data_IF_870745692489
#
_entry.id   IF_870745692489
#
_cell.length_a   1.000
_cell.length_b   1.000
_cell.length_c   1.000
_cell.angle_alpha   90.00
_cell.angle_beta   90.00
_cell.angle_gamma   90.00
#
_symmetry.space_group_name_H-M   'P 1'
#
loop_
_entity.id
_entity.type
_entity.pdbx_description
1 polymer ?
#
# COMPACT_ATOMS: atom_id res chain seq x y z
N UNK A 1 -12.65 26.00 -12.47
CA UNK A 1 -13.56 27.57 -12.31
C UNK A 1 -13.74 28.55 -13.95
N UNK A 2 -12.16 28.92 -14.66
CA UNK A 2 -12.49 30.15 -15.72
C UNK A 2 -13.43 29.48 -16.79
N UNK A 3 -13.61 28.63 -17.12
CA UNK A 3 -14.40 27.78 -18.20
C UNK A 3 -16.19 28.35 -18.02
N UNK A 4 -15.92 27.68 -16.69
CA UNK A 4 -17.36 28.15 -16.13
C UNK A 4 -17.79 29.77 -15.82
N UNK A 5 -17.22 30.56 -15.41
CA UNK A 5 -17.05 32.29 -15.59
C UNK A 5 -17.22 32.88 -16.68
N UNK A 6 -16.92 32.31 -17.71
CA UNK A 6 -16.82 32.36 -19.17
C UNK A 6 -18.24 32.10 -20.02
N UNK A 7 -18.80 31.51 -19.17
CA UNK A 7 -19.99 30.67 -20.05
C UNK A 7 -19.90 29.55 -20.83
N UNK A 8 -18.71 28.74 -21.31
CA UNK A 8 -18.21 28.17 -21.89
C UNK A 8 -18.16 26.61 -21.01
N UNK A 9 -19.09 26.52 -20.13
CA UNK A 9 -19.46 25.53 -18.92
C UNK A 9 -20.40 25.30 -18.01
N UNK A 10 -21.04 24.34 -18.08
CA UNK A 10 -22.72 24.30 -17.05
C UNK A 10 -21.88 23.63 -15.85
N UNK A 11 -22.39 24.04 -14.70
CA UNK A 11 -22.15 23.62 -13.67
C UNK A 11 -22.77 22.52 -13.32
N UNK A 12 -22.55 21.22 -12.55
CA UNK A 12 -23.96 20.09 -12.10
C UNK A 12 -23.20 19.72 -10.80
N UNK A 13 -24.28 20.09 -10.16
CA UNK A 13 -24.18 19.96 -8.63
C UNK A 13 -24.83 18.35 -8.28
N UNK A 14 -24.15 17.53 -7.35
CA UNK A 14 -24.62 16.07 -7.08
C UNK A 14 -24.85 15.96 -5.83
N UNK A 15 -26.09 17.09 -4.94
CA UNK A 15 -25.55 17.51 -3.16
C UNK A 15 -25.76 16.32 -2.83
N UNK A 16 -26.49 14.77 -3.19
CA UNK A 16 -26.73 13.36 -2.33
C UNK A 16 -25.50 12.61 -3.19
N UNK A 17 -25.15 11.61 -2.46
CA UNK A 17 -24.37 10.15 -2.69
C UNK A 17 -25.19 9.38 -3.39
N UNK A 18 -25.02 8.31 -4.14
CA UNK A 18 -25.97 7.65 -4.88
C UNK A 18 -26.05 6.55 -3.44
N UNK A 19 -27.12 6.05 -3.99
CA UNK A 19 -28.22 4.96 -2.90
C UNK A 19 -28.01 5.47 -1.29
N UNK A 20 -28.28 6.97 -1.08
CA UNK A 20 -27.83 7.43 0.23
C UNK A 20 -26.81 7.11 1.31
N UNK A 21 -25.98 6.77 0.36
CA UNK A 21 -24.45 6.79 1.11
C UNK A 21 -23.92 7.97 1.99
N UNK A 22 -23.89 7.44 3.47
CA UNK A 22 -22.97 8.67 4.27
C UNK A 22 -21.91 8.50 4.44
N UNK A 23 -20.86 9.84 4.58
CA UNK A 23 -19.66 9.64 4.62
C UNK A 23 -19.18 8.64 5.64
N UNK A 24 -17.52 8.67 5.16
CA UNK A 24 -17.18 7.74 6.41
C UNK A 24 -16.89 8.56 7.41
N UNK A 25 -16.53 7.99 8.87
CA UNK A 25 -16.17 8.73 9.95
C UNK A 25 -14.92 8.49 9.49
N UNK A 26 -14.27 9.79 9.73
CA UNK A 26 -12.48 9.75 9.46
C UNK A 26 -12.63 10.11 11.09
N UNK A 27 -11.18 9.10 11.62
CA UNK A 27 -10.44 9.19 12.62
C UNK A 27 -8.32 9.48 12.22
N UNK A 28 -8.06 10.43 12.43
CA UNK A 28 -6.77 10.78 12.99
C UNK A 28 -5.99 10.57 13.93
N UNK A 29 -4.44 9.30 13.75
CA UNK A 29 -4.08 9.03 14.70
C UNK A 29 -2.41 10.28 14.52
N UNK A 30 -2.11 10.57 16.00
CA UNK A 30 -0.91 11.43 15.99
C UNK A 30 0.31 9.73 16.22
N UNK A 31 1.10 10.07 15.74
CA UNK A 31 1.66 8.77 15.46
C UNK A 31 2.99 8.90 16.64
N UNK A 32 3.11 10.14 16.85
CA UNK A 32 4.53 10.90 17.75
C UNK A 32 3.93 10.88 19.48
N UNK A 33 2.82 10.10 19.89
CA UNK A 33 1.98 9.85 20.74
C UNK A 33 2.16 8.49 21.25
N UNK A 34 2.32 7.35 19.93
CA UNK A 34 2.17 5.80 20.23
C UNK A 34 3.45 5.35 19.86
N UNK A 35 3.87 4.54 20.50
CA UNK A 35 5.18 3.49 19.79
C UNK A 35 4.54 2.94 18.44
N UNK A 36 5.34 3.38 17.24
CA UNK A 36 5.79 3.00 16.32
C UNK A 36 6.03 0.72 16.39
N UNK A 37 4.88 0.14 16.30
CA UNK A 37 4.86 -0.98 15.91
C UNK A 37 4.83 -1.89 14.60
N UNK A 38 6.10 -2.02 14.00
CA UNK A 38 6.15 -2.26 12.68
C UNK A 38 5.27 -1.72 11.50
N UNK A 39 5.42 0.02 12.23
CA UNK A 39 4.67 0.89 10.93
C UNK A 39 3.36 0.74 11.50
N UNK A 40 2.69 0.34 12.34
CA UNK A 40 1.12 0.89 12.81
C UNK A 40 1.75 1.09 14.42
N UNK A 41 0.78 2.37 14.53
CA UNK A 41 0.38 2.75 15.75
C UNK A 41 -0.50 1.86 16.63
N UNK A 42 -0.09 1.36 17.95
CA UNK A 42 -1.63 0.51 18.65
C UNK A 42 -2.78 0.78 18.41
N UNK A 43 -3.32 1.95 18.56
CA UNK A 43 -4.67 2.10 18.23
C UNK A 43 -5.12 1.59 16.95
N UNK A 44 -4.37 1.49 16.05
CA UNK A 44 -4.61 1.18 14.63
C UNK A 44 -4.80 -0.63 14.67
N UNK A 45 -3.66 -0.94 15.31
CA UNK A 45 -3.91 -2.59 15.55
C UNK A 45 -5.27 -3.08 16.08
N UNK A 46 -5.48 -2.57 17.30
CA UNK A 46 -6.43 -2.39 17.86
C UNK A 46 -8.25 -2.44 17.04
N UNK A 47 -7.90 -1.57 16.53
CA UNK A 47 -9.04 -0.82 15.64
C UNK A 47 -9.10 -2.07 14.20
N UNK A 48 -8.36 -2.47 13.50
CA UNK A 48 -8.02 -3.52 12.95
C UNK A 48 -8.60 -4.79 13.52
N UNK A 49 -8.66 -5.19 14.90
CA UNK A 49 -8.36 -6.37 15.54
C UNK A 49 -10.39 -6.02 15.98
N UNK A 50 -10.66 -5.39 16.51
CA UNK A 50 -12.19 -4.91 16.43
C UNK A 50 -13.10 -5.43 15.72
N UNK A 51 -12.44 -4.82 14.50
CA UNK A 51 -13.33 -4.59 13.25
C UNK A 51 -13.45 -6.09 12.35
N UNK A 52 -12.32 -7.10 12.61
CA UNK A 52 -11.84 -8.45 12.54
C UNK A 52 -12.79 -9.55 13.19
N UNK A 53 -13.12 -8.96 14.70
CA UNK A 53 -13.48 -10.02 15.11
C UNK A 53 -15.12 -10.09 15.12
N UNK A 54 -15.76 -8.56 15.23
CA UNK A 54 -16.89 -8.08 14.77
C UNK A 54 -17.60 -8.93 13.31
N UNK A 55 -16.51 -9.72 12.42
CA UNK A 55 -17.13 -10.28 10.98
C UNK A 55 -16.69 -8.93 9.75
N UNK A 56 -16.03 -8.05 10.23
CA UNK A 56 -16.20 -7.08 8.93
C UNK A 56 -15.17 -7.23 8.20
N UNK A 57 -14.86 -6.49 7.14
CA UNK A 57 -13.54 -6.21 6.23
C UNK A 57 -12.74 -5.25 6.53
N UNK A 58 -11.54 -5.27 6.59
CA UNK A 58 -10.12 -3.92 6.92
C UNK A 58 -9.01 -4.17 5.50
N UNK A 59 -9.68 -2.77 5.20
CA UNK A 59 -8.30 -2.27 3.86
C UNK A 59 -7.07 -1.62 4.39
N UNK A 60 -5.95 -1.91 4.54
CA UNK A 60 -4.82 -1.24 4.55
C UNK A 60 -4.52 -0.45 3.12
N UNK A 61 -4.33 0.61 2.77
CA UNK A 61 -4.06 1.50 2.14
C UNK A 61 -2.75 2.10 2.28
N UNK A 62 -2.34 1.88 1.05
CA UNK A 62 -1.09 2.19 0.81
C UNK A 62 -0.69 2.87 -0.13
N UNK A 63 -0.15 4.24 -0.29
CA UNK A 63 0.37 4.55 -2.08
C UNK A 63 1.71 3.94 -2.76
N UNK A 64 2.43 2.81 -2.12
CA UNK A 64 3.66 2.49 -2.67
C UNK A 64 3.80 1.71 -2.57
N UNK A 65 3.89 0.47 -3.59
CA UNK A 65 4.56 -1.15 -3.43
C UNK A 65 5.70 -1.42 -2.95
N UNK A 66 5.78 -2.62 -3.10
CA UNK A 66 7.04 -3.60 -2.88
C UNK A 66 7.81 -3.34 -1.15
N UNK A 67 8.28 -4.19 -0.64
CA UNK A 67 8.97 -4.52 0.40
C UNK A 67 9.42 -3.31 1.24
N UNK A 68 9.78 -2.59 0.08
CA UNK A 68 10.26 -0.82 1.21
C UNK A 68 10.35 -0.04 -0.28
N UNK A 69 9.95 1.04 0.54
CA UNK A 69 10.05 2.12 -0.42
C UNK A 69 11.72 2.56 -1.46
N UNK A 70 13.01 2.16 -0.26
CA UNK A 70 13.97 2.31 -1.11
C UNK A 70 15.04 1.65 -0.26
N UNK A 71 16.39 1.86 -0.85
CA UNK A 71 17.41 1.33 -0.45
C UNK A 71 18.15 2.05 -0.10
N UNK A 72 18.55 2.61 1.38
CA UNK A 72 19.35 3.34 1.96
C UNK A 72 20.92 2.80 2.83
N UNK A 73 21.79 4.14 2.51
CA UNK A 73 23.34 3.20 3.56
C UNK A 73 23.33 4.53 4.65
N UNK A 74 22.89 4.28 5.85
CA UNK A 74 23.35 4.89 6.85
C UNK A 74 24.29 5.42 7.19
N UNK A 75 25.70 4.97 6.00
CA UNK A 75 26.94 5.74 6.32
C UNK A 75 27.33 7.07 6.00
N UNK A 76 26.78 6.82 4.54
CA UNK A 76 26.73 8.32 3.59
C UNK A 76 25.78 8.71 2.95
N UNK A 77 24.29 8.16 3.19
CA UNK A 77 23.24 9.09 2.92
C UNK A 77 23.11 8.23 1.98
N UNK A 78 23.53 7.41 0.76
CA UNK A 78 23.44 6.97 -0.17
C UNK A 78 21.84 6.55 -0.46
N UNK A 79 21.12 6.42 -1.32
CA UNK A 79 20.03 6.45 -1.78
C UNK A 79 19.69 5.90 -3.22
N UNK A 80 19.29 4.30 -3.13
CA UNK A 80 19.58 3.85 -4.77
C UNK A 80 18.81 4.76 -5.64
N UNK A 81 19.64 5.23 -6.58
CA UNK A 81 18.82 5.67 -7.83
C UNK A 81 18.56 4.93 -8.70
N UNK A 82 17.70 5.11 -9.92
CA UNK A 82 17.96 4.56 -10.98
C UNK A 82 18.60 5.02 -12.05
N UNK A 83 19.33 3.95 -12.57
CA UNK A 83 20.49 4.33 -13.89
C UNK A 83 19.57 5.13 -15.26
N UNK A 84 18.31 4.59 -14.92
CA UNK A 84 17.75 5.15 -16.42
C UNK A 84 16.71 6.57 -16.48
N UNK A 85 16.11 6.49 -15.29
CA UNK A 85 15.51 7.65 -14.60
C UNK A 85 15.63 8.15 -13.70
N UNK A 86 15.01 9.79 -13.42
CA UNK A 86 15.22 10.22 -11.91
C UNK A 86 14.48 9.86 -10.92
N UNK A 87 14.07 8.39 -10.99
CA UNK A 87 13.15 7.76 -10.20
C UNK A 87 14.30 6.98 -9.68
N UNK A 88 13.70 6.74 -7.85
CA UNK A 88 14.11 5.79 -6.84
C UNK A 88 13.79 4.21 -7.31
N UNK A 89 15.08 3.04 -7.22
CA UNK A 89 14.66 1.85 -7.11
C UNK A 89 13.48 1.83 -5.72
N UNK A 90 12.83 0.61 -6.02
CA UNK A 90 12.26 0.38 -4.69
C UNK A 90 12.35 -1.28 -4.64
N UNK A 91 12.78 -1.85 -3.47
CA UNK A 91 12.88 -2.80 -2.78
C UNK A 91 12.23 -4.20 -2.80
N UNK A 92 12.23 -4.97 -3.96
CA UNK A 92 11.17 -6.37 -3.49
C UNK A 92 12.16 -7.06 -2.68
N UNK A 93 11.50 -7.68 -1.42
CA UNK A 93 12.71 -8.33 -0.80
C UNK A 93 12.17 -9.61 -1.02
N UNK A 94 11.27 -10.23 -1.79
CA UNK A 94 11.17 -11.67 -2.06
C UNK A 94 11.85 -12.25 -3.41
N UNK A 95 11.96 -11.40 -3.99
CA UNK A 95 12.43 -11.37 -5.25
C UNK A 95 14.14 -10.91 -4.93
N UNK A 96 14.60 -10.24 -4.55
CA UNK A 96 15.97 -9.75 -4.19
C UNK A 96 16.39 -8.80 -5.23
N UNK A 97 15.30 -7.97 -5.61
CA UNK A 97 15.25 -7.07 -6.73
C UNK A 97 15.46 -5.47 -6.14
N UNK A 98 15.39 -4.72 -6.72
CA UNK A 98 15.62 -3.42 -6.79
C UNK A 98 14.79 -2.89 -8.11
N UNK A 99 13.33 -2.18 -8.11
CA UNK A 99 12.98 -2.33 -9.58
C UNK A 99 12.42 -0.87 -9.27
N UNK A 100 11.95 -0.26 -10.87
CA UNK A 100 12.15 0.78 -11.21
C UNK A 100 10.59 0.79 -11.29
N UNK A 101 9.67 1.11 -10.76
CA UNK A 101 8.55 1.54 -11.30
C UNK A 101 7.64 2.32 -12.24
N UNK A 102 8.94 3.48 -12.28
CA UNK A 102 9.12 4.69 -13.76
C UNK A 102 9.05 3.73 -14.88
N UNK A 103 10.41 3.12 -15.10
CA UNK A 103 10.75 2.83 -15.99
C UNK A 103 11.33 1.25 -16.45
N UNK A 104 11.35 0.71 -15.40
CA UNK A 104 10.70 -0.90 -15.11
C UNK A 104 12.53 -1.59 -15.39
N UNK A 105 13.20 -0.47 -14.95
CA UNK A 105 14.49 -0.84 -14.61
C UNK A 105 14.51 -2.00 -13.34
N UNK A 106 15.84 -2.99 -14.08
CA UNK A 106 15.44 -3.82 -12.54
C UNK A 106 16.95 -4.31 -12.31
N UNK A 107 17.17 -4.55 -11.04
CA UNK A 107 18.82 -4.70 -10.41
C UNK A 107 18.54 -5.51 -9.45
N UNK A 108 20.14 -6.32 -9.37
CA UNK A 108 19.68 -6.93 -7.96
C UNK A 108 20.18 -6.09 -6.80
N UNK A 109 19.80 -6.49 -5.76
CA UNK A 109 20.24 -5.52 -4.23
C UNK A 109 21.89 -6.08 -4.19
N UNK A 110 22.83 -4.51 -3.88
CA UNK A 110 23.80 -4.74 -3.65
C UNK A 110 23.78 -5.18 -2.49
N UNK A 111 25.07 -5.70 -2.41
CA UNK A 111 25.40 -6.31 -0.53
C UNK A 111 25.68 -4.85 0.07
N UNK A 112 26.68 -3.84 -0.32
CA UNK A 112 27.05 -3.34 -0.10
C UNK A 112 26.95 -1.96 -0.52
N UNK A 113 26.79 -0.27 0.46
CA UNK A 113 26.71 0.64 -0.55
C UNK A 113 27.63 0.99 -1.53
N UNK A 114 27.28 1.36 -3.09
CA UNK A 114 28.65 1.30 -3.77
C UNK A 114 29.48 2.71 -3.76
N UNK A 115 28.98 4.13 -2.73
CA UNK A 115 29.69 5.08 -2.83
C UNK A 115 30.30 4.70 -1.35
N UNK A 116 30.55 4.07 -0.51
CA UNK A 116 31.44 4.36 0.71
C UNK A 116 31.05 2.54 1.14
N UNK A 117 31.20 1.46 0.47
CA UNK A 117 31.30 -0.01 1.22
C UNK A 117 30.32 -0.34 2.86
N UNK A 118 29.71 0.56 3.20
CA UNK A 118 28.83 -0.25 4.36
C UNK A 118 27.41 -0.82 3.66
N UNK A 119 26.93 -1.23 5.19
CA UNK A 119 25.79 -2.17 4.83
C UNK A 119 24.35 -0.81 4.48
N UNK A 120 23.79 -1.47 3.36
CA UNK A 120 22.79 -0.72 3.03
C UNK A 120 21.52 -1.28 3.77
N UNK A 121 20.43 -0.64 3.77
CA UNK A 121 19.14 -1.41 4.72
C UNK A 121 18.15 -0.56 3.95
N UNK A 122 17.28 -1.70 3.76
CA UNK A 122 15.60 -1.03 3.03
C UNK A 122 15.11 0.19 4.28
N UNK A 123 14.79 0.81 3.96
CA UNK A 123 13.74 2.17 4.56
C UNK A 123 12.71 2.48 3.63
N UNK A 124 11.22 2.44 5.06
CA UNK A 124 10.47 2.49 4.23
C UNK A 124 9.09 1.31 4.79
N UNK A 125 7.83 1.60 4.62
CA UNK A 125 6.78 0.36 5.12
C UNK A 125 6.53 0.15 2.88
N UNK A 126 6.69 -0.79 2.30
CA UNK A 126 5.72 -0.85 1.25
C UNK A 126 4.31 -2.20 1.44
N UNK A 127 4.32 -2.08 0.46
CA UNK A 127 2.70 -3.78 0.86
C UNK A 127 3.17 -5.06 0.72
N UNK A 128 4.68 -5.42 0.81
CA UNK A 128 4.80 -6.42 1.10
C UNK A 128 5.52 -6.90 2.63
N UNK A 129 6.19 -5.57 3.04
CA UNK A 129 6.53 -5.39 4.35
C UNK A 129 4.99 -5.73 5.53
N UNK A 130 4.25 -4.78 5.05
CA UNK A 130 2.77 -4.51 5.69
C UNK A 130 2.18 -5.94 5.78
N UNK A 131 2.34 -6.41 4.65
CA UNK A 131 1.44 -7.86 4.44
C UNK A 131 2.13 -8.77 5.47
N UNK A 132 3.33 -8.94 5.06
CA UNK A 132 4.20 -9.52 6.58
C UNK A 132 3.39 -9.41 8.09
N UNK A 133 3.92 -8.09 8.30
CA UNK A 133 3.11 -7.08 9.70
C UNK A 133 2.08 -7.69 9.84
N UNK A 134 1.07 -7.63 9.19
CA UNK A 134 -0.34 -7.84 9.18
C UNK A 134 -0.53 -9.60 9.63
N UNK A 135 -0.13 -10.52 8.58
CA UNK A 135 -0.07 -12.10 8.97
C UNK A 135 0.82 -11.97 10.38
N UNK A 136 1.47 -11.63 10.89
CA UNK A 136 2.15 -12.07 12.16
C UNK A 136 1.17 -11.45 13.50
N UNK A 137 0.54 -10.21 13.03
CA UNK A 137 0.25 -10.01 14.22
C UNK A 137 -1.71 -10.26 14.05
N UNK A 138 -2.01 -11.00 13.33
CA UNK A 138 -3.81 -11.32 12.70
C UNK A 138 -3.44 -12.95 11.85
N UNK A 139 -2.64 -13.92 12.50
CA UNK A 139 -2.13 -14.89 11.63
C UNK A 139 -3.81 -15.73 11.56
N UNK A 140 -4.82 -15.89 12.53
CA UNK A 140 -6.25 -16.24 12.29
C UNK A 140 -7.07 -15.59 11.15
N UNK A 141 -6.74 -14.33 10.67
CA UNK A 141 -7.62 -13.99 9.39
C UNK A 141 -6.74 -14.29 8.01
N UNK A 142 -7.67 -14.87 7.11
CA UNK A 142 -7.60 -14.80 5.62
C UNK A 142 -6.91 -13.21 5.28
N UNK A 143 -5.62 -12.42 4.36
CA UNK A 143 -4.99 -11.74 4.62
C UNK A 143 -4.83 -12.12 2.95
N UNK A 144 -5.09 -10.92 1.92
CA UNK A 144 -5.01 -10.59 0.50
C UNK A 144 -4.22 -9.11 0.22
N UNK A 145 -2.61 -9.07 0.06
CA UNK A 145 -2.43 -8.21 -0.72
C UNK A 145 -2.54 -8.11 -2.35
N UNK A 146 -3.65 -7.11 -2.86
CA UNK A 146 -3.90 -6.24 -4.19
C UNK A 146 -2.72 -5.09 -4.63
N UNK A 147 -1.51 -5.55 -5.03
CA UNK A 147 -1.05 -4.80 -5.72
C UNK A 147 -0.35 -5.13 -7.66
N UNK A 148 0.28 -4.18 -8.03
CA UNK A 148 0.51 -4.77 -9.46
C UNK A 148 1.64 -5.74 -9.62
N UNK A 149 2.10 -6.07 -9.01
CA UNK A 149 3.32 -6.85 -8.14
C UNK A 149 2.64 -8.09 -8.18
N UNK A 150 1.94 -7.98 -7.01
CA UNK A 150 0.84 -9.40 -6.30
C UNK A 150 0.07 -10.22 -7.68
N UNK A 151 -0.75 -9.35 -8.22
CA UNK A 151 -1.73 -9.82 -9.42
C UNK A 151 -0.98 -9.91 -10.96
N UNK A 152 0.53 -9.87 -11.17
CA UNK A 152 1.32 -10.02 -12.21
C UNK A 152 0.89 -11.28 -13.25
N UNK A 153 0.15 -12.32 -12.63
CA UNK A 153 -0.76 -13.72 -13.20
C UNK A 153 -1.89 -13.59 -14.12
N UNK A 154 -2.81 -13.58 -14.96
CA UNK A 154 -3.80 -13.58 -15.60
C UNK A 154 -4.75 -13.99 -14.63
N UNK A 155 -5.90 -13.84 -14.27
CA UNK A 155 -6.54 -14.08 -13.39
C UNK A 155 -6.60 -14.19 -11.79
N UNK A 156 -5.22 -13.74 -11.66
CA UNK A 156 -5.05 -13.43 -10.14
C UNK A 156 -5.88 -12.61 -9.31
N UNK A 157 -6.28 -11.46 -9.81
CA UNK A 157 -6.51 -10.18 -9.93
C UNK A 157 -8.25 -10.73 -9.20
N UNK A 158 -8.84 -11.64 -10.19
CA UNK A 158 -10.33 -12.00 -10.10
C UNK A 158 -10.29 -12.57 -9.33
N UNK A 159 -9.40 -13.78 -9.21
CA UNK A 159 -9.17 -15.40 -7.99
C UNK A 159 -9.50 -13.90 -6.30
N UNK A 160 -8.46 -13.71 -6.82
CA UNK A 160 -8.04 -12.83 -5.39
C UNK A 160 -9.91 -11.84 -4.85
N UNK A 161 -10.43 -11.59 -5.74
CA UNK A 161 -11.58 -10.72 -5.84
C UNK A 161 -12.59 -11.60 -5.49
N UNK A 162 -12.63 -12.98 -5.76
CA UNK A 162 -13.87 -13.58 -5.14
C UNK A 162 -13.15 -14.61 -4.04
N UNK A 163 -12.50 -14.14 -3.43
CA UNK A 163 -12.21 -14.65 -2.20
C UNK A 163 -12.46 -13.91 -0.94
N UNK A 164 -12.48 -12.23 -1.80
CA UNK A 164 -13.00 -11.23 -0.36
C UNK A 164 -14.19 -11.03 -1.29
N UNK A 165 -14.98 -11.25 -2.03
CA UNK A 165 -16.53 -11.13 -1.89
C UNK A 165 -16.94 -12.03 -1.29
N UNK A 166 -16.71 -13.73 -1.27
CA UNK A 166 -17.11 -15.01 -0.44
C UNK A 166 -17.17 -14.79 1.01
N UNK A 167 -16.03 -13.59 1.43
CA UNK A 167 -15.91 -13.07 2.99
C UNK A 167 -14.80 -13.91 3.21
N UNK A 168 -14.05 -14.91 2.98
CA UNK A 168 -13.29 -15.55 2.57
C UNK A 168 -11.81 -14.96 3.34
N UNK A 169 -11.44 -13.92 2.25
CA UNK A 169 -10.62 -13.09 2.61
C UNK A 169 -10.96 -11.75 3.54
N UNK A 170 -10.72 -11.31 4.72
CA UNK A 170 -11.01 -9.85 5.50
C UNK A 170 -10.33 -8.93 5.50
N UNK A 171 -8.91 -9.72 5.54
CA UNK A 171 -8.23 -8.27 5.58
C UNK A 171 -6.94 -8.45 4.42
N UNK A 172 -7.18 -6.83 4.07
CA UNK A 172 -6.79 -6.62 2.76
C UNK A 172 -5.66 -5.34 2.90
N UNK A 173 -4.70 -5.74 1.63
CA UNK A 173 -3.47 -4.86 1.97
C UNK A 173 -3.04 -4.45 0.42
N UNK A 174 -3.55 -2.98 0.24
CA UNK A 174 -3.22 -2.68 -1.21
C UNK A 174 -2.75 -1.38 -1.64
N UNK A 175 -2.88 -1.10 -2.86
CA UNK A 175 -2.48 0.25 -3.48
C UNK A 175 -3.91 0.77 -4.62
N UNK A 176 -3.54 1.81 -5.24
CA UNK A 176 -4.77 2.48 -5.96
C UNK A 176 -5.43 1.43 -6.68
N UNK A 177 -5.47 0.58 -7.29
CA UNK A 177 -5.99 -1.08 -7.69
C UNK A 177 -6.79 -1.05 -6.58
N UNK A 178 -6.68 -1.14 -5.54
CA UNK A 178 -8.31 -1.25 -4.71
C UNK A 178 -9.31 -0.07 -4.19
N UNK A 179 -8.93 0.83 -5.08
CA UNK A 179 -9.32 2.44 -4.50
C UNK A 179 -10.67 2.29 -6.21
N UNK A 180 -10.26 2.09 -7.38
CA UNK A 180 -11.19 2.20 -8.27
C UNK A 180 -11.98 0.82 -9.00
N UNK A 181 -13.06 1.08 -8.79
CA UNK A 181 -13.69 0.24 -9.88
C UNK A 181 -14.03 -1.08 -8.89
N UNK A 182 -13.74 -1.33 -7.75
CA UNK A 182 -14.53 -2.13 -6.75
C UNK A 182 -14.97 -2.13 -5.55
N UNK A 183 -16.42 -2.84 -5.27
CA UNK A 183 -17.19 -2.79 -4.32
C UNK A 183 -16.89 -3.69 -3.45
N UNK A 184 -16.78 -3.58 -2.12
CA UNK A 184 -16.37 -4.14 -0.86
C UNK A 184 -17.58 -4.77 0.23
N UNK A 185 -18.83 -5.24 -0.46
CA UNK A 185 -20.29 -5.10 0.11
C UNK A 185 -20.00 -5.51 2.00
N UNK A 186 -19.07 -5.79 2.77
CA UNK A 186 -19.00 -6.67 3.98
C UNK A 186 -18.96 -5.21 4.62
#
# INVERSE_FOLDING_TARGET
LGRLRAGRAHRLDLPNRAAGARPPALRLIDLRAHADTQGFATPTLLTIRRHLDAGGQVLIYLNRRGYAPTLFCPGCGWVAPCPRCDARLTVHQRERSLDCHHCGTHRPIPATCPDCGEPVKPVGQGTERIEETLADFFPEFALARIDRDAVRKRGSLEEALERIHSGEVRLLVGTQMLTKGHHFPL
#
